data_IF_436994059858
#
_entry.id   IF_436994059858
#
_cell.length_a   1.000
_cell.length_b   1.000
_cell.length_c   1.000
_cell.angle_alpha   90.00
_cell.angle_beta   90.00
_cell.angle_gamma   90.00
#
_symmetry.space_group_name_H-M   'P 1'
#
loop_
_entity.id
_entity.type
_entity.pdbx_description
1 polymer ?
#
# COMPACT_ATOMS: atom_id res chain seq x y z
N UNK A 1 -21.00 -0.69 -5.84
CA UNK A 1 -20.05 -1.81 -6.12
C UNK A 1 -18.91 -1.16 -6.77
N UNK A 2 -17.58 -1.06 -6.30
CA UNK A 2 -16.62 -0.47 -6.21
C UNK A 2 -16.24 -0.18 -5.18
N UNK A 3 -15.71 -0.89 -4.22
CA UNK A 3 -15.01 -0.48 -2.72
C UNK A 3 -13.55 -0.95 -2.23
N UNK A 4 -12.89 -1.68 -3.19
CA UNK A 4 -12.09 -2.22 -2.64
C UNK A 4 -10.46 -2.21 -3.16
N UNK A 5 -10.12 -1.34 -4.13
CA UNK A 5 -9.09 -1.17 -4.56
C UNK A 5 -8.62 0.15 -4.39
N UNK A 6 -9.59 1.54 -5.05
CA UNK A 6 -9.14 2.93 -4.64
C UNK A 6 -10.45 3.88 -3.86
N UNK A 7 -10.65 3.58 -2.72
CA UNK A 7 -11.45 3.90 -1.89
C UNK A 7 -11.32 5.45 -0.56
N UNK A 8 -9.74 5.80 -0.92
CA UNK A 8 -8.67 7.22 -0.82
C UNK A 8 -8.27 7.54 -1.88
N UNK A 9 -7.96 8.78 -2.07
CA UNK A 9 -7.36 9.83 -2.72
C UNK A 9 -5.53 9.45 -2.92
N UNK A 10 -5.36 7.93 -3.34
CA UNK A 10 -3.87 8.04 -3.06
C UNK A 10 -3.30 8.35 -4.41
N UNK A 11 -3.18 9.29 -4.75
CA UNK A 11 -2.32 10.10 -5.83
C UNK A 11 -2.15 11.25 -4.93
N UNK A 12 -2.86 12.05 -3.67
CA UNK A 12 -2.34 12.47 -2.56
C UNK A 12 -2.64 12.29 -1.23
N UNK A 13 -1.46 10.66 -1.11
CA UNK A 13 -1.43 10.23 -0.13
C UNK A 13 -0.79 11.55 1.37
N UNK A 14 -1.27 10.52 2.81
CA UNK A 14 -0.55 12.09 3.87
C UNK A 14 0.68 11.49 3.58
N UNK A 15 1.03 10.61 3.20
CA UNK A 15 2.65 9.60 3.19
C UNK A 15 2.70 8.82 2.02
N UNK A 16 3.77 8.71 1.41
CA UNK A 16 4.69 8.27 0.13
C UNK A 16 5.87 7.96 0.94
N UNK A 17 6.07 6.30 0.44
CA UNK A 17 7.56 5.62 0.21
C UNK A 17 7.62 5.29 -1.25
N UNK A 18 9.02 4.91 -1.34
CA UNK A 18 9.38 3.89 -2.59
C UNK A 18 10.19 2.68 -1.78
N UNK A 19 10.12 1.50 -2.13
CA UNK A 19 10.39 0.49 -1.38
C UNK A 19 10.66 0.43 -0.03
N UNK A 20 9.68 0.53 -0.02
CA UNK A 20 9.78 0.83 2.24
C UNK A 20 8.63 0.68 2.44
N UNK A 21 7.70 -0.05 3.19
CA UNK A 21 6.62 -0.31 4.00
C UNK A 21 6.64 0.57 5.38
N UNK A 22 5.62 1.47 5.42
CA UNK A 22 4.96 2.64 6.43
C UNK A 22 3.76 2.05 7.13
N UNK A 23 3.06 1.08 6.54
CA UNK A 23 2.09 0.37 7.33
C UNK A 23 2.24 -0.51 8.41
N UNK A 24 1.88 -0.74 9.34
CA UNK A 24 2.67 -1.82 10.91
C UNK A 24 1.13 -1.87 11.21
N UNK A 25 1.50 -3.44 12.51
CA UNK A 25 0.46 -3.63 12.88
C UNK A 25 0.87 -5.11 12.92
N UNK A 26 -0.52 -6.13 12.97
CA UNK A 26 -0.60 -7.52 13.00
C UNK A 26 -0.78 -7.87 11.80
N UNK A 27 -1.20 -6.73 10.80
CA UNK A 27 -0.78 -7.42 9.42
C UNK A 27 0.21 -7.43 8.89
N UNK A 28 0.45 -9.31 7.89
CA UNK A 28 1.60 -9.88 7.47
C UNK A 28 1.65 -8.77 6.34
N UNK A 29 2.78 -8.57 6.69
CA UNK A 29 3.48 -7.88 5.12
C UNK A 29 4.26 -8.97 4.75
N UNK A 30 3.64 -9.51 3.68
CA UNK A 30 4.78 -10.54 2.87
C UNK A 30 5.54 -10.02 1.44
N UNK A 31 4.85 -8.59 0.95
CA UNK A 31 5.10 -8.05 -0.16
C UNK A 31 6.54 -8.70 -0.98
N UNK A 32 7.93 -8.32 -0.02
CA UNK A 32 9.11 -8.60 -0.82
C UNK A 32 9.07 -10.18 -0.78
N UNK A 33 8.69 -11.09 -0.04
CA UNK A 33 8.66 -12.40 -0.48
C UNK A 33 7.51 -12.97 -1.59
N UNK A 34 6.44 -12.37 -1.95
CA UNK A 34 6.04 -12.99 -3.25
C UNK A 34 6.44 -11.63 -4.38
N UNK A 35 6.80 -10.66 -4.32
CA UNK A 35 7.15 -9.71 -5.16
C UNK A 35 8.92 -9.97 -5.38
N UNK A 36 9.49 -10.76 -5.60
CA UNK A 36 10.89 -10.57 -5.28
C UNK A 36 11.16 -10.35 -6.86
N UNK A 37 12.33 -9.07 -6.12
CA UNK A 37 13.32 -8.65 -7.47
C UNK A 37 12.11 -7.69 -8.07
N UNK A 38 11.09 -6.69 -7.49
CA UNK A 38 10.52 -5.83 -8.12
C UNK A 38 10.59 -4.44 -6.66
N UNK A 39 10.32 -3.57 -7.77
CA UNK A 39 10.63 -2.16 -6.80
C UNK A 39 8.77 -2.11 -6.33
N UNK A 40 8.86 -1.36 -5.50
CA UNK A 40 7.43 -0.88 -5.49
C UNK A 40 7.19 0.42 -4.95
N UNK A 41 5.62 1.10 -4.98
CA UNK A 41 5.87 2.75 -3.84
C UNK A 41 4.46 2.42 -3.41
N UNK A 42 4.35 2.97 -2.11
CA UNK A 42 3.35 2.39 -0.78
C UNK A 42 2.62 4.08 -0.80
N UNK A 43 1.81 4.32 -0.96
CA UNK A 43 0.81 5.72 -0.77
C UNK A 43 -0.36 5.36 0.74
N UNK A 44 0.39 6.21 1.76
CA UNK A 44 -0.56 5.43 3.04
C UNK A 44 -1.17 6.70 3.66
N UNK A 45 -2.32 6.64 4.37
CA UNK A 45 -3.17 7.42 4.97
C UNK A 45 -3.43 6.75 6.56
N UNK A 46 -3.26 7.57 7.41
CA UNK A 46 -3.79 7.32 8.78
C UNK A 46 -5.17 7.88 9.13
N UNK A 47 -5.58 6.90 10.27
CA UNK A 47 -6.92 7.36 11.06
C UNK A 47 -8.39 8.03 10.55
N UNK A 48 -8.81 6.84 9.82
CA UNK A 48 -10.06 7.00 9.52
C UNK A 48 -11.45 7.22 9.77
N UNK A 49 -11.30 5.85 10.88
CA UNK A 49 -12.13 5.46 12.11
C UNK A 49 -12.49 5.75 13.64
N UNK A 50 -13.36 6.58 14.06
CA UNK A 50 -13.03 7.19 14.99
C UNK A 50 -13.40 6.45 16.69
N UNK A 51 -13.89 5.28 15.78
CA UNK A 51 -13.90 3.98 17.26
C UNK A 51 -12.98 3.19 17.81
N UNK A 52 -11.69 3.46 16.68
CA UNK A 52 -10.69 2.73 16.54
C UNK A 52 -9.17 4.12 16.86
N UNK A 53 -10.19 5.20 17.49
CA UNK A 53 -9.04 5.90 18.08
C UNK A 53 -8.11 6.59 17.04
N UNK A 54 -8.18 6.51 15.45
CA UNK A 54 -7.39 7.16 14.90
C UNK A 54 -5.99 5.90 14.54
N UNK A 55 -6.32 4.77 14.92
CA UNK A 55 -5.27 3.70 14.79
C UNK A 55 -5.40 2.75 13.22
N UNK A 56 -6.30 3.10 12.86
CA UNK A 56 -6.83 2.12 11.47
C UNK A 56 -6.19 3.26 10.35
N UNK A 57 -5.84 2.57 9.42
CA UNK A 57 -5.06 2.88 8.16
C UNK A 57 -5.33 1.98 7.20
N UNK A 58 -5.16 2.59 5.39
CA UNK A 58 -5.06 2.31 4.19
C UNK A 58 -3.96 2.53 3.55
N UNK A 59 -3.64 1.31 2.70
CA UNK A 59 -2.46 1.42 2.08
C UNK A 59 -2.71 1.33 0.71
N UNK A 60 -2.00 1.58 -0.58
CA UNK A 60 -1.95 1.10 -1.93
C UNK A 60 -0.70 1.41 -2.34
N UNK A 61 -0.39 0.07 -2.76
CA UNK A 61 0.72 -0.15 -3.36
C UNK A 61 0.97 -0.82 -4.19
N UNK A 62 1.53 0.24 -5.36
CA UNK A 62 2.22 -0.54 -6.60
C UNK A 62 3.25 -1.43 -6.73
N UNK A 63 3.08 -2.21 -7.32
CA UNK A 63 4.40 -2.79 -7.78
C UNK A 63 4.78 -3.58 -9.01
N UNK A 64 6.14 -2.89 -9.61
CA UNK A 64 6.91 -2.97 -10.80
C UNK A 64 8.25 -3.52 -10.94
N UNK A 65 8.21 -4.55 -12.15
CA UNK A 65 9.52 -5.60 -12.43
C UNK A 65 9.66 -4.02 -13.33
N UNK A 66 11.31 -4.64 -13.00
CA UNK A 66 11.99 -3.73 -14.15
C UNK A 66 12.73 -4.44 -15.31
N UNK A 67 12.94 -4.48 -16.48
CA UNK A 67 12.91 -5.42 -17.94
C UNK A 67 13.08 -4.13 -18.86
N UNK A 68 15.14 -4.19 -19.43
CA UNK A 68 15.25 -3.45 -20.18
C UNK A 68 14.87 -1.89 -19.65
N UNK A 69 15.74 -1.27 -18.42
CA UNK A 69 15.21 -0.14 -18.14
C UNK A 69 14.03 0.37 -17.89
N UNK A 70 12.63 -0.59 -18.35
CA UNK A 70 11.54 0.21 -18.18
C UNK A 70 10.57 -0.44 -16.90
N UNK A 71 9.73 0.32 -16.43
CA UNK A 71 8.70 -0.54 -15.14
C UNK A 71 7.98 -0.92 -15.70
N UNK A 72 7.32 -1.87 -15.12
CA UNK A 72 6.02 -2.84 -15.67
C UNK A 72 5.30 -2.80 -14.59
N UNK A 73 3.94 -2.33 -14.58
CA UNK A 73 3.25 -2.38 -13.50
C UNK A 73 2.80 -4.28 -13.02
N UNK A 74 2.91 -5.00 -12.22
CA UNK A 74 2.63 -6.27 -11.77
C UNK A 74 1.74 -6.60 -11.13
N UNK A 75 1.62 -5.49 -9.74
CA UNK A 75 0.96 -5.84 -9.18
C UNK A 75 0.16 -4.29 -8.71
N UNK A 76 -0.90 -4.44 -8.06
CA UNK A 76 -1.79 -3.69 -7.47
C UNK A 76 -2.13 -3.89 -6.27
N UNK A 77 -1.76 -3.82 -4.87
CA UNK A 77 -1.84 -4.47 -3.67
C UNK A 77 -2.59 -3.31 -2.78
N UNK A 78 -4.10 -3.24 -2.03
CA UNK A 78 -4.13 -2.98 -1.35
C UNK A 78 -4.77 -3.15 0.25
N UNK A 79 -3.72 -2.69 1.00
CA UNK A 79 -3.75 -3.02 2.68
C UNK A 79 -4.85 -2.00 3.17
N UNK A 80 -5.58 -2.84 4.42
CA UNK A 80 -6.01 -1.86 5.58
C UNK A 80 -5.96 -2.78 6.30
N UNK A 81 -5.86 -1.98 7.54
CA UNK A 81 -5.88 -2.69 8.90
C UNK A 81 -6.80 -1.76 10.29
N UNK A 82 -7.93 -1.98 10.38
CA UNK A 82 -8.76 -2.00 11.48
C UNK A 82 -9.05 -2.60 12.79
N UNK A 83 -9.32 -2.58 13.62
CA UNK A 83 -9.45 -3.58 15.02
C UNK A 83 -10.52 -4.01 15.03
#
# INVERSE_FOLDING_TARGET
MQKFVYDVDFVKPEKQSVNKSIGGGNSLDNLELIYKNCDFTESYFSGFEEKYGGMDWRSLRLVFKKRNGKFFLVGIVHDKWTI
#
